data_IF_353557636222
#
_entry.id   IF_353557636222
#
_cell.length_a   1.000
_cell.length_b   1.000
_cell.length_c   1.000
_cell.angle_alpha   90.00
_cell.angle_beta   90.00
_cell.angle_gamma   90.00
#
_symmetry.space_group_name_H-M   'P 1'
#
loop_
_entity.id
_entity.type
_entity.pdbx_description
1 polymer ?
#
# COMPACT_ATOMS: atom_id res chain seq x y z
N UNK A 1 -19.21 15.77 -29.37
CA UNK A 1 -19.17 17.00 -30.07
C UNK A 1 -18.23 16.79 -31.44
N UNK A 2 -19.97 16.68 -32.06
CA UNK A 2 -19.93 15.98 -33.35
C UNK A 2 -19.55 17.82 -34.52
N UNK A 3 -18.64 18.22 -34.90
CA UNK A 3 -18.33 19.15 -35.49
C UNK A 3 -18.35 18.82 -36.93
N UNK A 4 -19.38 19.34 -37.46
CA UNK A 4 -19.65 19.50 -38.91
C UNK A 4 -18.38 19.50 -39.83
N UNK A 5 -17.36 18.89 -40.24
CA UNK A 5 -16.67 18.97 -41.01
C UNK A 5 -16.58 19.05 -42.06
N UNK A 6 -16.30 20.22 -42.63
CA UNK A 6 -16.34 20.01 -44.49
C UNK A 6 -15.66 19.16 -45.02
N UNK A 7 -16.14 17.85 -46.16
CA UNK A 7 -15.34 17.18 -46.99
C UNK A 7 -13.71 17.86 -47.17
N UNK A 8 -14.20 18.84 -48.03
CA UNK A 8 -12.58 19.68 -48.36
C UNK A 8 -11.34 19.42 -46.79
N UNK A 9 -11.99 20.00 -45.64
CA UNK A 9 -11.55 20.14 -44.69
C UNK A 9 -10.96 18.47 -43.60
N UNK A 10 -12.04 17.60 -44.27
CA UNK A 10 -10.96 15.77 -43.88
C UNK A 10 -9.87 15.85 -44.21
N UNK A 11 -10.07 16.29 -46.11
CA UNK A 11 -8.84 15.48 -46.73
C UNK A 11 -7.86 16.21 -46.41
N UNK A 12 -7.54 17.87 -46.04
CA UNK A 12 -6.49 18.82 -46.11
C UNK A 12 -5.65 18.47 -44.76
N UNK A 13 -6.86 17.39 -43.81
CA UNK A 13 -6.41 17.40 -42.28
C UNK A 13 -5.68 15.70 -42.32
N UNK A 14 -5.55 14.74 -43.03
CA UNK A 14 -5.21 13.81 -43.75
C UNK A 14 -4.10 13.97 -44.20
N UNK A 15 -4.22 14.77 -45.34
CA UNK A 15 -3.01 15.21 -46.13
C UNK A 15 -1.93 16.14 -45.21
N UNK A 16 -1.96 16.59 -44.16
CA UNK A 16 -1.41 17.25 -43.42
C UNK A 16 -0.57 16.39 -42.37
N UNK A 17 -1.98 15.21 -42.29
CA UNK A 17 -0.98 14.50 -41.08
C UNK A 17 0.33 13.60 -42.17
N UNK A 18 -0.17 13.39 -43.26
CA UNK A 18 1.08 12.72 -43.78
C UNK A 18 2.04 12.84 -44.53
N UNK A 19 1.85 14.26 -44.41
CA UNK A 19 3.14 15.22 -44.47
C UNK A 19 3.43 15.14 -45.95
N UNK A 20 2.26 15.11 -46.93
CA UNK A 20 1.75 15.08 -48.10
C UNK A 20 1.59 16.85 -48.41
N UNK A 21 2.24 17.46 -48.90
CA UNK A 21 2.29 19.07 -49.51
C UNK A 21 1.05 18.99 -50.21
N UNK A 22 -0.18 19.44 -49.92
CA UNK A 22 -1.76 19.67 -51.30
C UNK A 22 -1.34 21.08 -51.49
N UNK A 23 -1.79 20.90 -52.83
CA UNK A 23 -2.29 22.23 -53.39
C UNK A 23 -3.50 22.24 -53.27
N UNK A 24 -3.91 23.56 -52.25
CA UNK A 24 -5.00 23.73 -51.42
C UNK A 24 -6.24 24.66 -52.87
N UNK A 25 -5.32 25.23 -53.65
CA UNK A 25 -6.45 25.71 -54.97
C UNK A 25 -7.10 24.50 -55.37
N UNK A 26 -6.17 23.60 -55.84
CA UNK A 26 -7.02 22.37 -56.67
C UNK A 26 -7.77 21.63 -56.11
N UNK A 27 -7.78 21.26 -54.91
CA UNK A 27 -9.06 20.72 -53.57
C UNK A 27 -10.16 21.58 -53.49
N UNK A 28 -9.97 23.20 -53.39
CA UNK A 28 -10.86 23.59 -53.26
C UNK A 28 -11.95 24.02 -54.52
N UNK A 29 -11.22 23.44 -56.02
CA UNK A 29 -11.95 23.97 -57.17
C UNK A 29 -12.57 22.20 -57.48
N UNK A 30 -12.07 21.14 -56.71
CA UNK A 30 -12.88 20.07 -56.76
C UNK A 30 -13.82 19.82 -56.03
N UNK A 31 -14.42 20.93 -54.89
CA UNK A 31 -15.55 20.78 -54.60
C UNK A 31 -15.85 22.05 -54.84
N UNK A 32 -16.98 22.14 -56.09
CA UNK A 32 -17.77 23.35 -56.16
C UNK A 32 -18.91 23.36 -54.76
N UNK A 33 -18.70 24.64 -54.46
CA UNK A 33 -20.22 25.16 -53.55
C UNK A 33 -21.29 25.17 -54.34
N UNK A 34 -21.54 25.15 -55.45
CA UNK A 34 -22.91 25.24 -56.23
C UNK A 34 -23.86 24.10 -55.86
N UNK A 35 -24.56 24.02 -55.16
CA UNK A 35 -25.71 22.42 -55.18
C UNK A 35 -26.80 22.87 -56.28
N UNK A 36 -25.82 22.52 -57.40
CA UNK A 36 -26.65 22.01 -58.89
C UNK A 36 -27.13 21.07 -58.95
N UNK A 37 -28.13 20.80 -58.70
CA UNK A 37 -29.17 18.92 -58.41
C UNK A 37 -28.96 18.34 -59.27
N UNK A 38 -28.33 17.88 -59.45
CA UNK A 38 -27.95 17.01 -61.00
C UNK A 38 -26.24 16.28 -60.43
N UNK A 39 -25.49 16.69 -60.47
CA UNK A 39 -24.01 15.76 -60.08
C UNK A 39 -24.30 15.19 -58.19
N UNK A 40 -24.43 14.17 -58.13
CA UNK A 40 -24.05 13.76 -56.59
C UNK A 40 -23.01 13.76 -56.53
N UNK A 41 -22.76 14.65 -55.55
CA UNK A 41 -21.10 14.85 -54.83
C UNK A 41 -20.18 13.68 -54.55
N UNK A 42 -19.92 13.14 -55.74
CA UNK A 42 -19.13 11.57 -56.03
C UNK A 42 -17.91 11.63 -55.21
N UNK A 43 -17.00 13.31 -55.26
CA UNK A 43 -16.09 13.55 -54.79
C UNK A 43 -16.22 13.70 -53.21
N UNK A 44 -16.97 13.87 -52.82
CA UNK A 44 -17.38 14.30 -51.08
C UNK A 44 -17.43 12.85 -50.81
N UNK A 45 -18.51 12.26 -51.46
CA UNK A 45 -19.22 10.62 -50.59
C UNK A 45 -17.82 9.35 -51.39
N UNK A 46 -16.95 9.97 -52.24
CA UNK A 46 -15.62 9.19 -51.96
C UNK A 46 -14.47 9.81 -50.81
N UNK A 47 -14.33 10.25 -50.56
CA UNK A 47 -13.96 11.48 -49.68
C UNK A 47 -14.58 10.67 -47.92
N UNK A 48 -15.97 10.66 -47.74
CA UNK A 48 -16.58 10.55 -46.65
C UNK A 48 -16.54 8.52 -46.78
N UNK A 49 -16.12 7.83 -47.72
CA UNK A 49 -16.57 6.75 -47.85
C UNK A 49 -14.66 5.67 -47.69
N UNK A 50 -13.94 6.85 -48.67
CA UNK A 50 -12.56 6.27 -48.53
C UNK A 50 -11.17 6.85 -47.11
N UNK A 51 -11.35 7.84 -46.73
CA UNK A 51 -10.72 8.40 -45.75
C UNK A 51 -11.78 7.73 -44.32
N UNK A 52 -12.10 6.85 -44.35
CA UNK A 52 -12.01 6.52 -42.53
C UNK A 52 -10.68 5.61 -41.93
N UNK A 53 -10.98 5.85 -40.65
CA UNK A 53 -9.38 5.25 -39.65
C UNK A 53 -9.16 4.00 -40.40
N UNK A 54 -10.33 3.35 -40.87
CA UNK A 54 -9.90 1.89 -41.32
C UNK A 54 -9.12 1.85 -42.80
N UNK A 55 -9.20 2.62 -43.62
CA UNK A 55 -8.97 2.70 -44.70
C UNK A 55 -7.46 3.39 -44.53
N UNK A 56 -7.11 4.14 -43.92
CA UNK A 56 -5.94 4.78 -43.55
C UNK A 56 -5.16 4.35 -42.59
N UNK A 57 -3.78 4.28 -43.20
CA UNK A 57 -2.70 3.65 -41.88
C UNK A 57 -2.44 5.51 -41.14
N UNK A 58 -2.53 4.90 -39.62
CA UNK A 58 -2.19 5.77 -39.00
C UNK A 58 -0.50 6.03 -38.47
N UNK A 59 -0.67 7.33 -38.40
CA UNK A 59 0.93 7.71 -38.52
C UNK A 59 1.89 6.90 -37.66
N UNK A 60 1.38 6.09 -36.86
CA UNK A 60 2.45 4.81 -36.61
C UNK A 60 3.07 3.57 -37.17
N UNK A 61 1.47 3.32 -37.90
CA UNK A 61 1.72 2.56 -39.16
C UNK A 61 2.25 2.63 -40.43
N UNK A 62 2.39 3.82 -40.97
CA UNK A 62 2.98 4.56 -41.79
C UNK A 62 4.21 4.46 -41.55
N UNK A 63 4.93 5.23 -40.37
CA UNK A 63 6.43 4.59 -39.78
C UNK A 63 6.62 3.86 -39.71
N UNK A 64 6.04 2.79 -39.00
CA UNK A 64 6.49 1.31 -39.52
C UNK A 64 6.66 0.75 -40.97
N UNK A 65 5.71 1.09 -41.62
CA UNK A 65 5.64 0.87 -42.81
C UNK A 65 6.91 0.89 -43.67
N UNK A 66 7.13 2.33 -43.72
CA UNK A 66 8.34 2.96 -44.09
C UNK A 66 9.72 2.44 -43.80
N UNK A 67 9.98 2.15 -42.36
CA UNK A 67 10.73 1.06 -41.12
C UNK A 67 10.95 0.18 -42.38
N UNK A 68 10.14 -0.80 -42.20
CA UNK A 68 9.51 -2.08 -42.88
C UNK A 68 10.44 -2.25 -44.58
N UNK A 69 9.44 -1.10 -45.25
CA UNK A 69 10.30 -0.69 -46.29
C UNK A 69 11.83 -0.88 -46.57
N UNK A 70 12.50 0.23 -46.19
CA UNK A 70 13.49 0.71 -45.69
C UNK A 70 14.36 -0.99 -44.74
N UNK A 71 14.16 -1.82 -44.30
CA UNK A 71 14.76 -2.81 -44.30
C UNK A 71 14.56 -3.85 -45.13
N UNK A 72 13.70 -3.76 -46.12
CA UNK A 72 13.48 -4.67 -47.16
C UNK A 72 12.69 -6.15 -46.77
N UNK A 73 12.36 -5.71 -45.34
CA UNK A 73 11.43 -7.21 -45.01
C UNK A 73 9.86 -7.03 -45.69
N UNK A 74 9.50 -5.90 -46.37
CA UNK A 74 8.50 -6.16 -46.62
C UNK A 74 8.40 -6.90 -48.09
N UNK A 75 9.55 -7.12 -48.81
CA UNK A 75 9.61 -7.69 -49.39
C UNK A 75 9.79 -9.51 -49.78
N UNK A 76 9.76 -9.63 -48.20
CA UNK A 76 10.00 -10.79 -47.87
C UNK A 76 8.45 -11.68 -47.55
N UNK A 77 7.79 -10.89 -46.57
CA UNK A 77 6.02 -10.95 -46.45
C UNK A 77 5.27 -10.97 -48.02
N UNK A 78 5.93 -10.24 -48.85
CA UNK A 78 4.64 -10.52 -49.95
C UNK A 78 5.33 -12.05 -50.84
N UNK A 79 6.38 -12.15 -50.86
CA UNK A 79 7.39 -13.23 -51.36
C UNK A 79 6.25 -14.29 -50.60
N UNK A 80 6.19 -14.70 -49.56
CA UNK A 80 5.29 -15.90 -48.24
C UNK A 80 3.94 -15.16 -48.03
N UNK A 81 3.72 -14.51 -48.74
CA UNK A 81 1.99 -14.79 -48.96
C UNK A 81 1.81 -15.95 -49.94
N UNK A 82 1.29 -16.76 -49.82
CA UNK A 82 0.47 -18.25 -50.52
C UNK A 82 -0.44 -17.83 -51.34
N UNK A 83 -0.07 -16.86 -52.46
CA UNK A 83 -0.99 -16.14 -52.70
C UNK A 83 -2.00 -17.34 -54.37
N UNK A 84 -2.13 -18.80 -54.06
CA UNK A 84 -3.00 -19.05 -54.49
C UNK A 84 -4.23 -18.85 -53.94
N UNK A 85 -4.98 -18.36 -53.10
CA UNK A 85 -5.97 -18.22 -52.78
C UNK A 85 -6.48 -16.92 -52.99
N UNK A 86 -6.51 -15.85 -53.60
CA UNK A 86 -6.46 -14.89 -54.19
C UNK A 86 -6.02 -14.25 -55.64
N UNK A 87 -6.41 -14.46 -56.47
CA UNK A 87 -6.50 -13.49 -58.36
C UNK A 87 -7.73 -13.99 -58.71
N UNK A 88 -8.10 -12.91 -59.32
CA UNK A 88 -9.71 -13.12 -59.96
C UNK A 88 -8.86 -13.25 -61.40
N UNK A 89 -9.80 -14.69 -61.63
CA UNK A 89 -10.77 -15.29 -62.72
C UNK A 89 -11.34 -16.74 -62.54
N UNK A 90 -12.23 -16.78 -61.75
CA UNK A 90 -12.97 -18.22 -61.81
C UNK A 90 -13.17 -18.15 -63.53
N UNK A 91 -12.86 -19.20 -64.50
CA UNK A 91 -13.67 -19.61 -65.03
C UNK A 91 -15.31 -19.36 -65.55
N UNK A 92 -15.61 -18.79 -66.50
CA UNK A 92 -17.25 -18.74 -66.29
C UNK A 92 -17.72 -20.44 -66.27
N UNK A 93 -17.15 -21.00 -66.54
CA UNK A 93 -17.45 -22.80 -66.39
C UNK A 93 -16.91 -23.26 -65.19
N UNK A 94 -16.17 -22.96 -64.14
CA UNK A 94 -15.92 -23.33 -62.86
C UNK A 94 -17.21 -22.55 -62.23
N UNK A 95 -17.41 -21.14 -62.33
CA UNK A 95 -18.59 -20.74 -61.87
C UNK A 95 -20.10 -21.50 -62.14
N UNK A 96 -20.14 -21.97 -63.91
CA UNK A 96 -21.09 -22.39 -63.46
C UNK A 96 -21.22 -24.33 -63.32
N UNK A 97 -20.13 -24.70 -63.18
CA UNK A 97 -20.02 -25.73 -62.85
C UNK A 97 -20.31 -26.48 -60.91
N UNK A 98 -19.74 -25.08 -60.56
CA UNK A 98 -20.08 -25.02 -59.08
C UNK A 98 -21.85 -24.37 -58.94
N UNK A 99 -22.16 -23.61 -59.42
CA UNK A 99 -23.50 -23.20 -59.52
C UNK A 99 -24.55 -24.69 -59.76
N UNK A 100 -23.82 -25.53 -60.48
CA UNK A 100 -24.32 -26.87 -60.59
C UNK A 100 -24.67 -27.77 -59.63
N UNK A 101 -23.58 -27.79 -59.08
CA UNK A 101 -23.13 -28.93 -58.02
C UNK A 101 -23.92 -28.42 -56.63
N UNK A 102 -23.92 -27.37 -56.43
CA UNK A 102 -24.69 -26.18 -55.85
C UNK A 102 -26.37 -26.73 -55.91
N UNK A 103 -26.51 -26.75 -56.41
CA UNK A 103 -27.90 -26.70 -57.31
C UNK A 103 -28.19 -28.19 -56.95
N UNK A 104 -27.54 -29.54 -57.43
CA UNK A 104 -27.54 -30.62 -56.93
C UNK A 104 -27.67 -30.54 -55.79
N UNK A 105 -26.67 -30.29 -54.85
CA UNK A 105 -26.58 -30.40 -53.52
C UNK A 105 -27.89 -29.85 -52.67
N UNK A 106 -28.59 -28.88 -53.12
CA UNK A 106 -30.11 -27.87 -52.47
C UNK A 106 -30.95 -29.11 -53.02
N UNK A 107 -31.11 -29.66 -54.19
CA UNK A 107 -32.35 -30.57 -54.58
C UNK A 107 -31.88 -31.93 -53.20
N UNK A 108 -30.62 -32.64 -53.31
CA UNK A 108 -30.56 -33.56 -52.39
C UNK A 108 -30.90 -33.06 -50.78
N UNK A 109 -30.48 -32.08 -50.44
CA UNK A 109 -30.87 -31.42 -48.68
C UNK A 109 -32.45 -30.61 -49.05
N UNK A 110 -32.85 -30.27 -49.78
CA UNK A 110 -34.60 -30.48 -49.91
C UNK A 110 -35.24 -31.49 -50.24
N UNK A 111 -34.51 -32.57 -50.73
CA UNK A 111 -35.02 -34.03 -50.43
C UNK A 111 -35.11 -34.93 -49.30
N UNK A 112 -33.95 -34.70 -48.15
CA UNK A 112 -33.55 -35.13 -46.68
C UNK A 112 -34.20 -34.22 -46.34
N UNK A 113 -34.90 -32.93 -46.62
CA UNK A 113 -35.85 -32.22 -45.96
C UNK A 113 -37.11 -32.19 -46.14
N UNK A 114 -36.92 -33.29 -47.19
CA UNK A 114 -39.12 -33.45 -47.53
C UNK A 114 -39.06 -34.86 -46.75
N UNK A 115 -38.17 -35.75 -46.19
CA UNK A 115 -37.94 -37.05 -45.86
C UNK A 115 -37.93 -36.79 -44.62
N UNK A 116 -37.67 -35.70 -44.16
CA UNK A 116 -37.15 -35.53 -42.57
C UNK A 116 -38.62 -34.70 -42.09
N UNK A 117 -39.55 -33.88 -42.82
CA UNK A 117 -40.59 -33.37 -42.64
C UNK A 117 -42.07 -34.59 -42.20
N UNK A 118 -41.79 -35.59 -43.51
CA UNK A 118 -42.41 -36.72 -43.80
C UNK A 118 -42.62 -37.49 -42.70
N UNK A 119 -40.79 -38.17 -42.22
CA UNK A 119 -40.89 -38.82 -40.56
C UNK A 119 -41.57 -37.66 -39.88
N UNK A 120 -41.31 -36.40 -39.23
CA UNK A 120 -41.70 -35.46 -38.37
C UNK A 120 -43.17 -35.68 -38.19
N UNK A 121 -43.45 -35.65 -39.64
CA UNK A 121 -45.81 -35.41 -39.58
C UNK A 121 -45.88 -37.36 -39.09
N UNK A 122 -45.70 -38.05 -39.52
CA UNK A 122 -45.43 -39.68 -39.06
C UNK A 122 -45.37 -39.83 -38.09
N UNK A 123 -44.07 -39.04 -37.37
CA UNK A 123 -43.89 -39.01 -35.72
C UNK A 123 -44.98 -38.42 -34.80
N UNK A 124 -45.14 -37.30 -35.26
CA UNK A 124 -46.25 -36.17 -34.94
C UNK A 124 -47.78 -37.10 -34.60
N UNK A 125 -48.10 -37.66 -35.82
CA UNK A 125 -49.07 -38.83 -35.88
C UNK A 125 -49.46 -39.45 -34.67
N UNK A 126 -48.18 -40.29 -34.73
CA UNK A 126 -47.65 -41.39 -33.87
C UNK A 126 -48.01 -40.82 -32.33
N UNK A 127 -47.43 -39.98 -32.19
CA UNK A 127 -46.98 -39.18 -30.46
C UNK A 127 -48.39 -38.36 -30.15
N UNK A 128 -49.67 -37.68 -31.60
CA UNK A 128 -50.81 -37.60 -31.36
C UNK A 128 -51.89 -38.50 -30.99
N UNK A 129 -51.62 -39.77 -32.01
CA UNK A 129 -52.46 -40.94 -31.93
C UNK A 129 -51.74 -41.81 -30.66
N UNK A 130 -51.23 -41.72 -30.25
CA UNK A 130 -50.88 -41.88 -28.97
C UNK A 130 -50.81 -41.09 -27.27
N UNK A 131 -51.34 -40.15 -27.75
CA UNK A 131 -51.84 -39.25 -26.66
C UNK A 131 -53.56 -39.59 -26.32
N UNK A 132 -54.12 -40.70 -27.12
CA UNK A 132 -55.42 -41.04 -26.48
C UNK A 132 -54.92 -42.96 -25.82
N UNK A 133 -53.80 -43.31 -26.03
CA UNK A 133 -53.27 -44.51 -25.36
C UNK A 133 -52.16 -44.20 -24.70
N UNK A 134 -51.54 -42.60 -23.76
CA UNK A 134 -51.02 -43.19 -23.05
C UNK A 134 -51.36 -42.90 -21.58
N UNK A 135 -52.29 -42.79 -21.28
CA UNK A 135 -53.59 -43.80 -20.34
C UNK A 135 -53.14 -44.68 -20.20
N UNK A 136 -52.80 -45.90 -20.93
CA UNK A 136 -52.54 -47.16 -20.81
C UNK A 136 -51.15 -48.38 -21.14
N UNK A 137 -50.45 -46.88 -21.69
CA UNK A 137 -49.33 -47.54 -21.82
C UNK A 137 -48.33 -47.36 -20.66
N UNK A 138 -48.53 -46.22 -20.19
CA UNK A 138 -47.66 -45.95 -18.82
C UNK A 138 -47.58 -46.91 -17.62
N UNK A 139 -48.53 -48.24 -18.04
CA UNK A 139 -48.66 -49.45 -16.91
C UNK A 139 -47.60 -50.44 -17.73
N UNK A 140 -47.37 -50.36 -18.53
CA UNK A 140 -45.77 -51.70 -19.64
C UNK A 140 -44.72 -51.42 -18.79
N UNK A 141 -44.12 -52.18 -17.77
CA UNK A 141 -43.04 -52.32 -17.37
C UNK A 141 -41.30 -52.68 -18.15
N UNK A 142 -41.88 -52.85 -19.30
CA UNK A 142 -41.02 -53.77 -20.23
C UNK A 142 -40.50 -53.02 -21.09
N UNK A 143 -41.24 -51.92 -21.68
CA UNK A 143 -40.99 -50.76 -22.52
C UNK A 143 -39.64 -50.05 -22.21
N UNK A 144 -39.20 -50.15 -23.12
CA UNK A 144 -37.83 -49.37 -23.08
C UNK A 144 -37.57 -47.75 -23.10
N UNK A 145 -38.50 -47.35 -23.50
CA UNK A 145 -38.75 -45.92 -23.21
C UNK A 145 -38.72 -46.25 -21.70
N UNK A 146 -39.78 -46.67 -21.15
CA UNK A 146 -40.04 -46.32 -20.09
C UNK A 146 -38.80 -46.87 -18.97
N UNK A 147 -37.97 -47.58 -18.66
CA UNK A 147 -36.29 -47.59 -18.76
C UNK A 147 -35.82 -46.68 -18.71
N UNK A 148 -35.60 -46.11 -19.61
CA UNK A 148 -34.81 -44.57 -20.49
C UNK A 148 -35.78 -43.94 -19.15
N UNK A 149 -36.37 -43.60 -19.21
CA UNK A 149 -37.08 -42.12 -18.30
C UNK A 149 -36.93 -42.34 -17.16
N UNK A 150 -37.16 -43.39 -16.40
CA UNK A 150 -36.73 -43.73 -14.98
C UNK A 150 -35.00 -43.47 -14.68
N UNK A 151 -34.01 -44.04 -15.75
CA UNK A 151 -32.78 -44.06 -15.99
C UNK A 151 -32.21 -42.15 -15.78
N UNK A 152 -33.08 -41.76 -16.81
CA UNK A 152 -32.70 -40.58 -16.44
C UNK A 152 -33.15 -39.37 -15.98
N UNK A 153 -34.10 -39.80 -15.07
CA UNK A 153 -34.94 -39.53 -13.76
C UNK A 153 -33.96 -39.56 -12.38
N UNK A 154 -33.10 -40.97 -12.20
CA UNK A 154 -32.82 -41.59 -11.33
C UNK A 154 -30.93 -40.53 -11.48
N UNK A 155 -30.80 -40.54 -12.79
CA UNK A 155 -29.29 -39.44 -13.10
C UNK A 155 -29.64 -38.34 -12.63
N UNK A 156 -30.79 -37.69 -13.15
CA UNK A 156 -30.87 -36.44 -12.53
C UNK A 156 -31.42 -35.62 -11.39
N UNK A 157 -31.38 -36.80 -10.35
CA UNK A 157 -31.53 -36.77 -9.06
C UNK A 157 -30.64 -37.30 -8.27
N UNK A 158 -29.56 -38.16 -8.75
CA UNK A 158 -28.18 -38.83 -8.04
C UNK A 158 -27.34 -36.71 -8.84
N UNK A 159 -27.82 -36.42 -9.65
CA UNK A 159 -26.85 -35.37 -10.10
C UNK A 159 -27.45 -33.90 -9.49
N UNK A 160 -28.65 -33.76 -9.16
CA UNK A 160 -29.26 -32.92 -7.91
C UNK A 160 -28.62 -33.00 -6.69
N UNK A 161 -28.51 -34.42 -5.74
CA UNK A 161 -27.96 -34.77 -4.62
C UNK A 161 -26.47 -34.69 -4.60
N UNK A 162 -25.85 -34.71 -5.63
CA UNK A 162 -24.26 -34.39 -5.65
C UNK A 162 -24.57 -32.64 -5.77
N UNK A 163 -25.05 -32.27 -6.74
CA UNK A 163 -24.92 -30.46 -6.62
C UNK A 163 -25.00 -29.73 -5.31
N UNK A 164 -26.25 -30.61 -4.51
CA UNK A 164 -26.85 -29.90 -3.60
C UNK A 164 -25.84 -30.08 -2.36
N UNK A 165 -25.11 -31.45 -2.13
CA UNK A 165 -23.94 -31.90 -1.52
C UNK A 165 -22.72 -30.95 -1.80
N UNK A 166 -22.41 -30.83 -3.29
CA UNK A 166 -21.24 -29.90 -3.55
C UNK A 166 -21.40 -28.28 -2.41
N UNK A 167 -22.77 -27.93 -2.81
CA UNK A 167 -22.79 -26.62 -2.74
C UNK A 167 -23.14 -26.58 -0.94
N UNK A 168 -23.67 -27.46 -0.09
CA UNK A 168 -23.73 -27.44 1.63
C UNK A 168 -22.10 -27.82 2.04
N UNK A 169 -21.37 -28.59 1.25
CA UNK A 169 -19.89 -28.37 1.38
C UNK A 169 -19.09 -27.36 1.30
N UNK A 170 -19.53 -26.63 -0.32
CA UNK A 170 -18.60 -25.69 -0.14
C UNK A 170 -19.29 -24.38 0.87
N UNK A 171 -20.19 -24.33 1.16
CA UNK A 171 -20.73 -23.22 2.25
C UNK A 171 -20.22 -23.51 3.38
N UNK A 172 -20.26 -24.85 3.99
CA UNK A 172 -19.61 -25.03 5.19
C UNK A 172 -18.14 -24.18 4.93
N UNK A 173 -17.35 -24.98 4.09
CA UNK A 173 -16.00 -24.81 3.54
C UNK A 173 -15.55 -23.14 3.53
N UNK A 174 -16.94 -22.51 3.13
CA UNK A 174 -16.37 -20.66 3.01
C UNK A 174 -16.73 -20.16 4.55
N UNK A 175 -18.21 -20.87 5.46
CA UNK A 175 -18.22 -20.08 6.45
C UNK A 175 -16.98 -20.25 7.80
N UNK A 176 -15.88 -21.63 7.34
CA UNK A 176 -15.05 -21.55 8.04
C UNK A 176 -13.64 -21.33 7.92
N UNK A 177 -13.49 -20.85 6.59
CA UNK A 177 -12.46 -20.06 6.12
C UNK A 177 -13.12 -18.20 7.02
N UNK A 178 -13.96 -17.96 6.70
CA UNK A 178 -14.54 -16.88 7.42
C UNK A 178 -14.42 -16.85 8.91
N UNK A 179 -14.80 -17.67 9.57
CA UNK A 179 -14.52 -18.08 11.25
C UNK A 179 -12.92 -18.18 11.38
N UNK A 180 -11.69 -18.94 11.07
CA UNK A 180 -10.85 -18.86 10.37
C UNK A 180 -9.77 -17.42 10.17
N UNK A 181 -10.41 -16.76 9.41
CA UNK A 181 -9.86 -15.31 8.87
C UNK A 181 -10.16 -14.35 10.16
N UNK A 182 -11.50 -14.26 10.96
CA UNK A 182 -11.72 -13.86 11.95
C UNK A 182 -11.05 -14.10 13.21
N UNK A 183 -10.78 -15.45 13.60
CA UNK A 183 -9.68 -16.29 14.66
C UNK A 183 -8.07 -15.75 14.47
N UNK A 184 -7.99 -15.26 12.86
CA UNK A 184 -6.20 -15.32 12.82
C UNK A 184 -6.61 -13.42 13.26
N UNK A 185 -7.63 -12.94 12.72
CA UNK A 185 -7.39 -10.87 12.89
C UNK A 185 -7.86 -10.82 14.40
N UNK A 186 -8.61 -11.73 15.67
CA UNK A 186 -8.53 -11.35 16.83
C UNK A 186 -7.23 -12.23 16.97
N UNK A 187 -6.11 -13.42 16.67
CA UNK A 187 -5.01 -13.42 17.05
C UNK A 187 -4.10 -12.61 17.04
N UNK A 188 -3.50 -11.59 15.62
CA UNK A 188 -3.17 -11.02 15.42
C UNK A 188 -3.24 -9.41 16.23
N UNK A 189 -4.62 -8.63 16.62
CA UNK A 189 -4.95 -7.86 17.15
C UNK A 189 -4.25 -8.25 18.74
N UNK A 190 -4.52 -9.16 19.29
CA UNK A 190 -3.83 -9.75 20.64
C UNK A 190 -2.54 -9.61 20.83
N UNK A 191 -1.54 -9.83 19.30
CA UNK A 191 -0.31 -9.93 19.16
C UNK A 191 0.36 -8.83 19.55
N UNK A 192 -0.53 -7.84 18.73
CA UNK A 192 -0.03 -6.33 18.17
C UNK A 192 -0.02 -5.49 19.77
N UNK A 193 -1.72 -5.75 20.41
CA UNK A 193 -1.95 -5.00 21.72
C UNK A 193 -0.60 -5.82 22.61
N UNK A 194 -0.31 -6.78 22.71
CA UNK A 194 0.44 -7.22 23.53
C UNK A 194 1.91 -6.68 23.18
N UNK A 195 2.24 -6.44 21.85
CA UNK A 195 3.82 -5.61 21.41
C UNK A 195 3.48 -4.61 21.71
N UNK A 196 2.42 -3.52 21.39
CA UNK A 196 2.39 -2.08 22.41
C UNK A 196 2.67 -1.97 23.81
N UNK A 197 2.07 -3.03 24.46
CA UNK A 197 2.30 -2.60 26.09
C UNK A 197 3.64 -2.99 26.12
N UNK A 198 4.08 -3.91 25.37
CA UNK A 198 5.96 -4.37 25.92
C UNK A 198 6.56 -2.87 25.14
N UNK A 199 6.33 -2.26 24.48
CA UNK A 199 6.83 -1.04 23.52
C UNK A 199 6.80 0.29 24.53
N UNK A 200 5.67 0.59 25.10
CA UNK A 200 5.11 1.73 25.76
C UNK A 200 5.79 1.50 27.39
N UNK A 201 5.97 0.39 28.00
CA UNK A 201 6.60 -0.58 28.91
C UNK A 201 8.56 0.17 28.80
N UNK A 202 8.44 -0.59 27.89
CA UNK A 202 10.12 -0.10 27.26
C UNK A 202 10.25 1.80 26.79
N UNK A 203 9.57 2.30 26.50
CA UNK A 203 9.29 3.97 26.29
C UNK A 203 9.25 4.60 28.22
N UNK A 204 8.63 3.74 28.80
CA UNK A 204 8.71 4.15 30.32
C UNK A 204 9.64 3.63 30.90
N UNK A 205 10.93 2.75 30.76
CA UNK A 205 11.79 2.21 30.81
C UNK A 205 12.86 3.28 30.51
N UNK A 206 12.84 4.04 29.19
CA UNK A 206 13.73 4.65 28.63
C UNK A 206 13.57 6.14 29.30
N UNK A 207 12.54 6.12 29.93
CA UNK A 207 12.69 7.54 30.08
C UNK A 207 12.93 7.92 32.03
N UNK A 208 12.42 6.53 32.80
CA UNK A 208 13.21 6.49 33.77
C UNK A 208 14.99 6.32 34.17
N UNK A 209 15.73 5.70 32.99
CA UNK A 209 17.27 5.78 32.43
C UNK A 209 17.25 7.10 32.13
N UNK A 210 16.97 8.23 31.70
CA UNK A 210 17.13 9.35 31.35
C UNK A 210 16.98 10.29 32.81
N UNK A 211 15.48 9.99 33.64
CA UNK A 211 15.75 10.89 34.72
C UNK A 211 16.89 10.12 36.05
N UNK A 212 17.17 8.84 35.55
CA UNK A 212 18.23 8.72 36.67
C UNK A 212 19.50 9.15 36.01
N UNK A 213 19.83 9.90 35.13
CA UNK A 213 20.90 10.24 34.44
C UNK A 213 21.11 12.15 34.44
N UNK A 214 19.96 13.06 34.94
CA UNK A 214 19.79 14.01 35.47
C UNK A 214 19.32 13.66 36.69
N UNK A 215 19.35 13.11 37.74
CA UNK A 215 19.60 12.61 38.78
C UNK A 215 21.10 12.69 39.35
N UNK A 216 21.86 12.38 38.51
CA UNK A 216 23.37 11.94 38.85
C UNK A 216 24.32 13.32 38.62
N UNK A 217 23.37 14.23 37.57
CA UNK A 217 24.16 15.70 37.52
C UNK A 217 23.59 16.68 38.71
N UNK A 218 22.36 16.44 39.17
CA UNK A 218 22.01 16.91 40.44
C UNK A 218 23.14 16.49 41.57
N UNK A 219 23.12 15.62 41.86
CA UNK A 219 24.07 15.52 42.87
C UNK A 219 25.31 15.73 42.49
N UNK A 220 26.30 16.25 41.26
CA UNK A 220 27.38 16.53 40.91
C UNK A 220 26.90 18.23 41.80
N UNK A 221 25.89 18.92 41.09
CA UNK A 221 25.45 19.73 41.60
C UNK A 221 25.62 20.65 43.04
N UNK A 222 24.75 19.14 43.64
CA UNK A 222 24.96 19.81 45.06
C UNK A 222 25.99 19.31 45.86
N UNK A 223 26.82 18.57 45.71
CA UNK A 223 28.28 18.11 45.94
C UNK A 223 29.14 19.52 45.74
N UNK A 224 29.04 20.19 44.21
CA UNK A 224 30.23 21.91 43.85
C UNK A 224 29.30 22.65 44.72
N UNK A 225 27.87 22.54 44.75
CA UNK A 225 27.41 23.62 45.33
C UNK A 225 27.84 23.77 47.23
N UNK A 226 27.67 22.45 47.72
CA UNK A 226 28.01 22.11 49.19
C UNK A 226 29.37 22.54 49.59
N UNK A 227 30.75 22.52 48.48
CA UNK A 227 31.95 22.77 48.77
C UNK A 227 31.90 24.42 48.59
N UNK A 228 31.02 24.91 47.90
CA UNK A 228 31.30 26.46 47.98
C UNK A 228 30.56 27.31 48.99
N UNK A 229 29.43 26.95 49.32
CA UNK A 229 28.81 27.27 50.53
C UNK A 229 29.89 26.87 51.97
N UNK A 230 30.34 25.77 51.81
CA UNK A 230 31.68 25.45 52.99
C UNK A 230 32.81 26.45 53.07
N UNK A 231 33.22 27.06 51.75
CA UNK A 231 34.35 27.67 51.68
C UNK A 231 33.65 29.31 52.41
N UNK A 232 32.41 29.66 51.85
CA UNK A 232 31.72 30.58 52.28
C UNK A 232 31.08 30.68 53.69
N UNK A 233 30.96 29.73 54.50
CA UNK A 233 30.49 29.44 55.82
C UNK A 233 32.47 29.39 56.77
N UNK A 234 33.51 29.29 56.34
CA UNK A 234 34.65 29.56 56.02
C UNK A 234 35.20 31.05 56.36
N UNK A 235 34.63 31.70 55.13
CA UNK A 235 35.04 32.86 55.24
C UNK A 235 34.70 33.78 56.19
N UNK A 236 32.87 33.59 56.31
CA UNK A 236 32.38 34.71 57.38
C UNK A 236 32.50 34.28 58.62
N UNK A 237 33.14 32.90 59.37
CA UNK A 237 33.88 32.96 60.25
C UNK A 237 35.53 33.46 60.56
N UNK A 238 35.89 33.28 59.61
CA UNK A 238 37.22 34.08 59.64
C UNK A 238 37.08 36.03 59.19
N UNK A 239 35.94 36.48 58.69
CA UNK A 239 35.64 37.75 58.98
C UNK A 239 35.36 38.30 60.15
N UNK A 240 34.49 37.19 60.92
CA UNK A 240 34.00 37.61 62.37
C UNK A 240 35.35 37.33 63.11
N UNK A 241 36.03 36.89 63.41
CA UNK A 241 37.61 36.38 63.61
C UNK A 241 38.11 38.00 63.67
N UNK A 242 38.45 37.95 62.47
CA UNK A 242 39.50 39.22 61.76
C UNK A 242 38.82 40.32 62.21
N UNK A 243 37.71 40.93 62.12
CA UNK A 243 36.89 41.96 63.18
C UNK A 243 36.65 42.11 64.76
N UNK A 244 36.69 40.51 65.17
CA UNK A 244 36.73 40.61 67.13
C UNK A 244 38.28 41.14 67.17
N UNK A 245 38.99 40.59 66.47
CA UNK A 245 40.63 40.48 66.85
C UNK A 245 41.12 42.45 66.82
N UNK A 246 40.77 42.85 65.89
CA UNK A 246 40.86 44.44 65.72
C UNK A 246 40.07 45.01 66.63
N UNK A 247 38.60 44.71 67.09
CA UNK A 247 38.37 45.23 68.37
C UNK A 247 38.69 45.19 69.39
N UNK A 248 39.19 44.12 69.65
CA UNK A 248 40.18 43.44 70.74
C UNK A 248 41.26 44.70 71.02
N UNK A 249 42.07 44.95 70.13
CA UNK A 249 43.35 45.61 69.92
C UNK A 249 42.76 47.28 70.19
N UNK A 250 41.79 47.65 69.21
CA UNK A 250 41.12 48.63 69.55
C UNK A 250 40.69 49.51 71.08
N UNK A 251 40.45 48.28 72.03
CA UNK A 251 39.68 48.91 73.03
C UNK A 251 40.50 48.09 74.07
N UNK A 252 41.93 48.13 73.98
CA UNK A 252 42.79 47.38 74.98
C UNK A 252 44.09 48.57 75.07
N UNK A 253 43.58 49.74 75.99
CA UNK A 253 44.77 50.50 76.27
C UNK A 253 46.17 49.65 76.27
N UNK A 254 47.34 50.39 76.09
CA UNK A 254 48.75 49.62 76.93
C UNK A 254 49.15 50.16 78.04
N UNK A 255 49.23 49.40 79.18
CA UNK A 255 49.56 48.82 80.18
C UNK A 255 51.08 48.96 79.87
N UNK A 256 52.10 49.94 80.76
CA UNK A 256 53.61 49.59 80.31
C UNK A 256 54.22 48.78 81.24
N UNK A 257 53.99 47.73 82.05
CA UNK A 257 54.72 47.07 83.09
C UNK A 257 54.50 45.48 82.04
N UNK A 258 54.39 45.46 81.53
CA UNK A 258 53.65 43.93 81.06
C UNK A 258 54.43 43.14 79.81
N UNK A 259 56.03 44.07 79.81
CA UNK A 259 56.98 43.89 78.88
C UNK A 259 57.94 42.15 78.67
N UNK A 260 57.95 41.73 80.02
CA UNK A 260 58.96 40.45 79.83
C UNK A 260 58.74 39.51 79.63
N UNK A 261 57.55 38.99 79.19
CA UNK A 261 56.84 37.60 78.76
C UNK A 261 56.01 37.16 77.70
N UNK A 262 56.11 38.26 77.06
CA UNK A 262 55.31 38.66 75.84
C UNK A 262 55.82 37.72 74.49
N UNK A 263 57.04 37.82 74.66
CA UNK A 263 57.31 37.04 73.09
C UNK A 263 56.84 35.61 72.91
N UNK A 264 56.90 34.88 73.94
CA UNK A 264 56.94 33.34 73.88
C UNK A 264 55.66 33.28 74.09
N UNK A 265 54.72 34.24 74.73
CA UNK A 265 53.22 34.18 74.68
C UNK A 265 52.82 34.07 72.90
N UNK A 266 52.94 35.52 72.56
CA UNK A 266 52.69 35.77 71.43
C UNK A 266 52.59 34.23 70.13
N UNK A 267 53.96 33.93 70.16
CA UNK A 267 54.45 32.77 69.38
C UNK A 267 53.53 31.57 69.22
N UNK A 268 53.17 31.53 70.39
CA UNK A 268 52.18 29.95 70.80
C UNK A 268 50.54 30.99 70.76
N UNK A 269 50.62 31.94 71.06
CA UNK A 269 49.07 32.21 70.34
C UNK A 269 48.60 32.51 69.24
N UNK A 270 49.79 32.96 68.33
CA UNK A 270 50.22 32.57 66.43
C UNK A 270 50.01 31.16 66.08
N UNK A 271 50.70 30.66 66.63
CA UNK A 271 50.51 28.69 66.28
C UNK A 271 49.11 28.71 66.44
N UNK A 272 48.51 28.34 67.65
CA UNK A 272 47.43 27.93 68.19
C UNK A 272 46.27 28.81 67.21
N UNK A 273 46.48 29.90 66.80
CA UNK A 273 45.44 31.09 65.93
C UNK A 273 45.44 30.34 64.37
N UNK A 274 46.40 29.90 63.30
CA UNK A 274 46.92 29.32 62.64
C UNK A 274 45.84 27.62 62.48
N UNK A 275 46.39 27.23 63.37
CA UNK A 275 45.58 25.95 63.65
C UNK A 275 43.85 25.84 63.55
N UNK A 276 43.43 27.00 64.19
CA UNK A 276 42.00 27.62 64.93
C UNK A 276 41.37 27.59 63.11
N UNK A 277 42.22 28.45 62.17
CA UNK A 277 41.88 28.88 61.20
C UNK A 277 41.85 27.30 60.17
N UNK A 278 42.76 26.39 60.30
CA UNK A 278 42.47 25.28 59.52
C UNK A 278 41.34 24.41 60.15
N UNK A 279 40.92 24.30 61.16
CA UNK A 279 40.12 23.71 62.24
C UNK A 279 38.85 24.66 61.21
N UNK A 280 38.71 25.48 61.53
CA UNK A 280 37.11 26.43 61.05
C UNK A 280 36.93 25.85 59.69
N UNK A 281 37.74 25.76 58.76
CA UNK A 281 37.91 25.33 57.21
C UNK A 281 37.31 23.71 57.30
N UNK A 282 38.16 23.16 58.38
CA UNK A 282 37.64 21.56 58.29
C UNK A 282 35.96 21.31 58.49
N UNK A 283 35.59 22.14 60.09
CA UNK A 283 34.17 22.37 60.77
C UNK A 283 32.84 22.79 60.01
N UNK A 284 33.00 24.14 58.95
CA UNK A 284 32.51 24.39 57.59
C UNK A 284 32.20 23.50 56.73
N UNK A 285 33.39 22.93 56.24
CA UNK A 285 32.70 21.47 55.68
C UNK A 285 32.03 20.16 56.14
N UNK A 286 32.45 19.83 56.78
CA UNK A 286 32.05 18.80 57.80
C UNK A 286 30.12 19.14 58.29
N UNK A 287 30.21 20.35 58.94
CA UNK A 287 28.72 21.18 58.94
C UNK A 287 27.79 20.82 58.10
N UNK A 288 28.60 21.83 57.14
CA UNK A 288 27.30 21.69 55.54
C UNK A 288 27.46 20.41 55.04
N UNK A 289 28.62 19.53 55.24
CA UNK A 289 28.16 18.26 54.43
C UNK A 289 27.45 17.25 55.11
N UNK A 290 27.20 17.69 56.88
CA UNK A 290 26.40 16.85 57.68
C UNK A 290 24.91 17.22 57.49
N UNK A 291 24.56 18.84 57.13
CA UNK A 291 23.44 19.57 57.16
C UNK A 291 22.70 19.31 55.86
N UNK A 292 23.36 19.61 54.65
CA UNK A 292 22.90 19.40 53.39
C UNK A 292 23.53 18.15 52.70
N UNK A 293 24.44 17.64 52.48
CA UNK A 293 25.17 17.34 51.26
C UNK A 293 24.67 15.56 51.39
N UNK A 294 25.00 15.54 52.61
CA UNK A 294 24.26 13.69 53.14
C UNK A 294 22.83 13.82 52.81
N UNK A 295 22.00 14.31 54.01
CA UNK A 295 20.55 14.21 53.53
C UNK A 295 19.94 14.60 52.29
N UNK A 296 20.56 15.47 51.43
CA UNK A 296 20.11 15.40 50.13
C UNK A 296 20.21 14.06 49.31
N UNK A 297 21.78 13.95 49.49
CA UNK A 297 22.43 13.15 48.64
C UNK A 297 21.14 11.35 49.04
N UNK A 298 21.17 11.10 50.14
CA UNK A 298 20.35 9.83 50.79
C UNK A 298 18.49 9.94 50.13
N UNK A 299 18.25 11.39 50.42
CA UNK A 299 17.23 11.22 49.70
C UNK A 299 16.83 11.24 48.44
N UNK A 300 17.42 11.73 47.30
CA UNK A 300 18.02 11.48 46.11
C UNK A 300 18.52 9.76 45.57
N UNK A 301 19.26 8.79 46.74
CA UNK A 301 19.47 7.56 46.58
C UNK A 301 18.13 6.82 47.02
N UNK A 302 17.21 7.34 48.08
CA UNK A 302 16.20 6.87 48.45
C UNK A 302 15.04 6.50 47.20
N UNK A 303 14.44 8.03 46.54
CA UNK A 303 13.91 8.12 45.35
C UNK A 303 14.18 7.14 44.43
N UNK A 304 15.45 6.96 43.96
CA UNK A 304 16.01 5.99 42.96
C UNK A 304 15.83 4.65 43.41
N UNK A 305 15.99 4.01 44.39
CA UNK A 305 15.67 2.76 45.09
C UNK A 305 14.66 2.54 45.02
N UNK A 306 13.14 3.50 45.65
CA UNK A 306 12.15 3.26 45.16
C UNK A 306 11.58 3.33 43.85
N UNK A 307 11.86 3.93 42.81
CA UNK A 307 11.53 4.04 41.72
C UNK A 307 12.10 2.68 40.82
N UNK A 308 13.48 2.20 41.16
CA UNK A 308 14.52 1.48 40.25
C UNK A 308 13.05 0.08 41.20
N UNK A 309 13.24 -0.19 42.54
CA UNK A 309 12.09 -1.39 42.77
C UNK A 309 10.50 -1.49 42.34
N UNK A 310 9.83 -0.36 41.74
CA UNK A 310 9.04 -0.19 41.25
C UNK A 310 8.95 -0.72 39.77
N UNK A 311 9.55 -0.32 39.40
CA UNK A 311 10.21 -0.42 37.85
C UNK A 311 10.46 -2.44 37.84
N UNK A 312 10.99 -2.77 38.73
CA UNK A 312 11.26 -4.35 38.75
C UNK A 312 10.48 -4.90 38.83
N UNK A 313 9.46 -4.25 39.79
CA UNK A 313 8.13 -5.05 40.17
C UNK A 313 7.24 -5.18 38.26
N UNK A 314 7.35 -3.69 37.80
CA UNK A 314 6.28 -3.89 36.26
C UNK A 314 7.33 -5.02 35.61
N UNK A 315 8.84 -4.81 35.38
CA UNK A 315 9.52 -5.96 34.73
C UNK A 315 8.75 -7.48 35.39
N UNK A 316 8.89 -7.74 36.35
CA UNK A 316 7.95 -8.90 36.82
C UNK A 316 6.93 -9.29 36.37
N UNK A 317 6.40 -8.54 36.64
CA UNK A 317 4.52 -8.42 35.74
C UNK A 317 4.77 -8.73 34.60
N UNK A 318 5.99 -7.98 33.55
CA UNK A 318 5.53 -8.39 32.37
C UNK A 318 6.56 -9.47 31.96
N UNK A 319 7.20 -10.05 32.38
CA UNK A 319 8.11 -11.22 32.09
C UNK A 319 7.05 -12.53 32.88
N UNK A 320 5.63 -12.31 33.10
CA UNK A 320 4.68 -13.88 33.23
C UNK A 320 3.89 -13.41 32.51
#
# INVERSE_FOLDING_TARGET
>A
MECFTDPASLLISAYKERNILPDLDQIYSAFPEDNDDRGDNRNASWVSNHLKYDTLLSREELTLFSKLESSGDLRNISRNTDADATGPLLDDQDIRSTIKSMNASTATVEEQAQALATQFENCSRYTHGEDDRWTTDISDPESPRWKHTIGWQNINAAAGNLTHELEESLKCETDNATVESKRILSWLMCQLTESDKSLANLDRLVSEIRSTGDKLSIMEKVSRLSEVLSEYAAEEVYCRLDRLYLDFIRTRNPDPDDSINKGEIVTTLEEDLESLYLEIGILARMSISQQFNEPILRELQDQHGRECTSSQEILKYVSK
#
